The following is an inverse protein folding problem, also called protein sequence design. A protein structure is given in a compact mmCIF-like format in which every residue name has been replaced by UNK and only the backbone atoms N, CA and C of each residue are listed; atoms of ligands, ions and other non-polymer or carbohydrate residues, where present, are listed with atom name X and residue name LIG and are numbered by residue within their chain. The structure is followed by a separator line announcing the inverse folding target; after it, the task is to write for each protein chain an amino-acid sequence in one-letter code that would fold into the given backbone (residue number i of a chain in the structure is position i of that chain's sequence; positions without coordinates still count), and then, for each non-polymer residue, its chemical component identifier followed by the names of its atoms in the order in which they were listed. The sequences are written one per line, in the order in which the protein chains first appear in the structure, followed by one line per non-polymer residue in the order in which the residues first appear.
data_IF_199532144786
#
_entry.id   IF_199532144786
#
_cell.length_a   1.000
_cell.length_b   1.000
_cell.length_c   1.000
_cell.angle_alpha   90.00
_cell.angle_beta   90.00
_cell.angle_gamma   90.00
#
_symmetry.space_group_name_H-M   'P 1'
#
loop_
_entity.id
_entity.type
_entity.pdbx_description
1 polymer ?
#
# COMPACT_ATOMS: atom_id res chain seq x y z
N UNK A 1 -8.96 14.67 8.98
CA UNK A 1 -7.75 14.35 9.30
C UNK A 1 -7.54 13.14 8.59
N UNK A 2 -6.86 12.48 8.19
CA UNK A 2 -6.33 11.03 7.43
C UNK A 2 -6.14 10.44 8.91
N UNK A 3 -6.83 9.04 8.57
CA UNK A 3 -6.10 7.97 9.77
C UNK A 3 -5.19 7.03 9.07
N UNK A 4 -3.72 7.34 9.55
CA UNK A 4 -2.34 5.88 9.71
C UNK A 4 -3.12 5.01 10.39
N UNK A 5 -2.61 3.73 9.79
CA UNK A 5 -2.69 2.43 10.54
C UNK A 5 -1.45 1.64 10.31
N UNK A 6 -1.54 0.84 11.40
CA UNK A 6 -0.45 -0.60 11.09
C UNK A 6 -1.16 -1.76 9.90
N UNK A 7 0.17 -2.66 9.29
CA UNK A 7 -0.72 -3.54 8.83
C UNK A 7 -2.13 -4.45 9.44
N UNK A 8 -1.46 -4.73 10.99
CA UNK A 8 -2.16 -5.37 11.69
C UNK A 8 -3.68 -5.35 11.85
N UNK A 9 -3.49 -3.67 12.13
CA UNK A 9 -5.03 -3.29 12.60
C UNK A 9 -5.72 -2.57 11.23
N UNK A 10 -5.02 -2.84 9.80
CA UNK A 10 -5.79 -2.61 8.85
C UNK A 10 -6.29 -4.44 8.97
N UNK A 11 -6.01 -5.66 9.00
CA UNK A 11 -6.39 -7.21 9.16
C UNK A 11 -7.46 -6.87 10.14
N UNK A 12 -7.69 -6.45 10.79
CA UNK A 12 -8.53 -6.86 11.87
C UNK A 12 -9.27 -5.62 11.62
N UNK A 13 -9.66 -4.63 10.57
CA UNK A 13 -10.47 -3.63 10.10
C UNK A 13 -11.68 -4.89 9.66
N UNK A 14 -10.16 -5.42 8.56
CA UNK A 14 -10.90 -6.23 7.40
C UNK A 14 -11.97 -7.00 7.87
N UNK A 15 -11.45 -7.71 8.58
CA UNK A 15 -12.18 -9.26 9.57
C UNK A 15 -13.15 -8.45 10.26
N UNK A 16 -13.09 -7.74 10.81
CA UNK A 16 -14.23 -7.33 11.54
C UNK A 16 -15.46 -6.79 10.33
N UNK A 17 -14.87 -6.12 9.61
CA UNK A 17 -16.26 -5.46 8.58
C UNK A 17 -17.02 -6.35 7.89
N UNK A 18 -15.80 -7.34 7.69
CA UNK A 18 -16.45 -8.16 6.85
C UNK A 18 -17.39 -9.13 7.36
N UNK A 19 -17.11 -9.62 8.71
CA UNK A 19 -17.85 -10.65 9.98
C UNK A 19 -19.44 -9.61 10.34
N UNK A 20 -19.30 -8.52 10.13
CA UNK A 20 -20.23 -7.83 10.81
C UNK A 20 -21.22 -7.16 9.52
N UNK A 21 -20.56 -6.31 8.59
CA UNK A 21 -21.53 -5.26 7.59
C UNK A 21 -21.40 -5.24 6.25
N UNK A 22 -20.84 -6.40 5.69
CA UNK A 22 -20.66 -6.68 4.13
C UNK A 22 -19.85 -7.68 3.49
N UNK A 23 -20.22 -8.07 2.72
CA UNK A 23 -19.52 -9.45 2.16
C UNK A 23 -18.21 -8.72 1.70
N UNK A 24 -17.00 -9.91 1.57
CA UNK A 24 -16.06 -9.75 1.60
C UNK A 24 -15.80 -9.90 -0.04
N UNK A 25 -16.65 -10.29 -1.08
CA UNK A 25 -16.44 -9.37 -2.64
C UNK A 25 -17.15 -8.48 -2.73
N UNK A 26 -18.15 -8.13 -2.11
CA UNK A 26 -18.51 -6.79 -2.28
C UNK A 26 -17.25 -5.54 -1.70
N UNK A 27 -16.63 -6.11 -0.78
CA UNK A 27 -15.39 -5.09 -0.37
C UNK A 27 -14.68 -5.03 -1.30
N UNK A 28 -14.55 -5.99 -1.70
CA UNK A 28 -13.27 -6.32 -3.25
C UNK A 28 -13.85 -5.46 -3.85
N UNK A 29 -15.30 -5.50 -4.53
CA UNK A 29 -15.34 -4.50 -5.32
C UNK A 29 -15.36 -2.92 -4.64
N UNK A 30 -15.46 -2.94 -4.08
CA UNK A 30 -15.52 -1.33 -3.32
C UNK A 30 -14.31 -1.15 -3.92
N UNK A 31 -13.30 -2.21 -3.53
CA UNK A 31 -11.81 -1.15 -3.82
C UNK A 31 -10.93 -1.42 -4.94
N UNK A 32 -11.67 -2.46 -6.01
CA UNK A 32 -11.68 -2.54 -7.36
C UNK A 32 -11.99 -0.94 -7.80
N UNK A 33 -13.61 -0.28 -7.32
CA UNK A 33 -14.22 0.90 -7.77
C UNK A 33 -13.48 2.06 -7.14
N UNK A 34 -12.36 2.15 -6.13
CA UNK A 34 -11.83 3.32 -5.67
C UNK A 34 -11.15 3.42 -6.43
N UNK A 35 -10.16 2.46 -7.09
CA UNK A 35 -8.98 2.07 -7.32
C UNK A 35 -9.31 2.93 -9.26
N UNK A 36 -10.76 2.49 -9.94
CA UNK A 36 -10.81 2.75 -11.25
C UNK A 36 -11.29 4.25 -11.09
N UNK A 37 -11.31 4.86 -10.38
CA UNK A 37 -11.89 6.42 -9.67
C UNK A 37 -10.78 7.28 -9.63
N UNK A 38 -9.70 6.09 -8.78
CA UNK A 38 -8.46 7.43 -8.42
C UNK A 38 -7.53 8.00 -9.86
N UNK A 39 -7.51 7.38 -10.97
CA UNK A 39 -6.65 7.57 -12.02
C UNK A 39 -7.97 7.69 -13.59
N UNK A 40 -6.90 8.92 -14.35
CA UNK A 40 -7.96 8.77 -15.98
C UNK A 40 -7.34 8.01 -16.28
N UNK A 41 -7.68 6.48 -16.66
CA UNK A 41 -7.30 5.46 -17.48
C UNK A 41 -7.38 5.98 -18.66
N UNK A 42 -6.29 5.90 -19.72
CA UNK A 42 -6.21 5.69 -21.45
C UNK A 42 -5.45 4.77 -21.79
N UNK A 43 -5.78 4.29 -23.28
CA UNK A 43 -5.24 3.56 -23.68
C UNK A 43 -4.89 2.05 -23.58
N UNK A 44 -4.01 1.03 -23.61
CA UNK A 44 -3.69 -0.28 -22.98
C UNK A 44 -2.97 -0.03 -21.87
N UNK A 45 -4.08 -1.11 -21.13
CA UNK A 45 -4.10 -1.17 -19.91
C UNK A 45 -2.91 -2.58 -19.37
N UNK A 46 -1.85 -2.69 -19.08
CA UNK A 46 -1.37 -3.69 -18.10
C UNK A 46 -1.83 -3.83 -16.75
N UNK A 47 -2.39 -5.10 -16.17
CA UNK A 47 -2.80 -5.13 -15.00
C UNK A 47 -2.03 -6.34 -14.03
N UNK A 48 -1.05 -6.16 -13.72
CA UNK A 48 -0.26 -7.22 -12.85
C UNK A 48 -0.52 -7.96 -11.82
N UNK A 49 -0.90 -9.21 -11.77
CA UNK A 49 -1.67 -9.57 -10.37
C UNK A 49 -1.06 -11.04 -10.17
N UNK A 50 -0.91 -10.68 -8.45
CA UNK A 50 -0.30 -11.58 -7.42
C UNK A 50 -1.24 -12.91 -7.44
N UNK A 51 -1.56 -13.57 -6.50
CA UNK A 51 -2.25 -14.61 -6.09
C UNK A 51 -3.23 -14.62 -4.81
N UNK A 52 -2.89 -12.72 -4.07
CA UNK A 52 -3.78 -12.55 -2.88
C UNK A 52 -4.82 -12.14 -3.02
N UNK A 53 -5.53 -11.15 -2.43
CA UNK A 53 -6.22 -9.95 -2.39
C UNK A 53 -6.29 -8.99 -3.46
N UNK A 54 -5.18 -8.41 -3.47
CA UNK A 54 -4.54 -7.12 -3.78
C UNK A 54 -4.65 -8.09 -5.78
N UNK A 55 -4.68 -9.03 -5.65
CA UNK A 55 -4.90 -9.06 -7.72
C UNK A 55 -6.52 -9.25 -7.92
N UNK A 56 -7.29 -9.76 -6.77
CA UNK A 56 -8.56 -9.02 -6.90
C UNK A 56 -9.32 -7.91 -7.44
N UNK A 57 -8.79 -6.91 -6.59
CA UNK A 57 -8.54 -5.10 -6.50
C UNK A 57 -8.42 -5.05 -7.98
N UNK A 58 -7.34 -5.77 -8.80
CA UNK A 58 -7.05 -5.82 -10.61
C UNK A 58 -8.01 -6.56 -10.92
N UNK A 59 -8.68 -7.47 -11.32
CA UNK A 59 -9.73 -7.87 -11.66
C UNK A 59 -11.12 -7.42 -11.80
N UNK A 60 -11.61 -6.85 -10.45
CA UNK A 60 -12.46 -5.69 -10.76
C UNK A 60 -12.19 -4.63 -11.72
N UNK A 61 -10.88 -3.93 -11.01
CA UNK A 61 -10.70 -2.72 -12.39
C UNK A 61 -10.55 -2.98 -13.57
N UNK A 62 -10.29 -4.37 -13.99
CA UNK A 62 -10.24 -5.00 -15.54
C UNK A 62 -11.76 -5.03 -15.58
N UNK A 63 -12.36 -5.26 -15.03
CA UNK A 63 -14.15 -5.38 -15.36
C UNK A 63 -14.81 -4.26 -15.50
N UNK A 64 -14.40 -2.94 -14.78
CA UNK A 64 -14.58 -1.73 -14.73
C UNK A 64 -13.98 -0.91 -16.26
N UNK A 65 -13.13 -1.20 -16.45
CA UNK A 65 -12.15 -0.70 -17.65
C UNK A 65 -13.11 -1.62 -18.96
N UNK A 66 -13.16 -3.07 -18.98
CA UNK A 66 -14.09 -3.34 -19.87
C UNK A 66 -15.19 -2.35 -19.87
N UNK A 67 -16.00 -2.20 -19.63
CA UNK A 67 -17.54 -1.58 -19.04
C UNK A 67 -17.57 0.01 -19.72
N UNK A 68 -16.28 0.68 -19.70
CA UNK A 68 -16.18 1.68 -20.63
C UNK A 68 -14.95 2.24 -21.70
N UNK A 69 -14.82 0.62 -22.17
CA UNK A 69 -14.57 -0.11 -23.75
C UNK A 69 -12.96 0.71 -23.62
N UNK A 70 -12.39 0.66 -22.44
CA UNK A 70 -10.88 0.69 -22.18
C UNK A 70 -10.13 -0.97 -22.22
N UNK A 71 -9.39 -1.13 -23.18
CA UNK A 71 -8.47 -1.99 -23.72
C UNK A 71 -7.60 -2.77 -22.11
N UNK A 72 -7.82 -3.66 -21.83
CA UNK A 72 -6.71 -4.05 -20.58
C UNK A 72 -6.66 -5.52 -20.93
N UNK A 73 -5.37 -5.65 -20.03
CA UNK A 73 -4.77 -7.32 -20.37
C UNK A 73 -4.37 -7.55 -18.97
N UNK A 74 -4.52 -8.86 -18.20
CA UNK A 74 -4.29 -9.35 -16.85
C UNK A 74 -2.86 -9.89 -17.36
N UNK A 75 -1.68 -9.79 -16.59
CA UNK A 75 -0.78 -10.20 -16.16
C UNK A 75 -0.69 -11.02 -14.96
N UNK A 76 -0.47 -12.28 -15.10
CA UNK A 76 -0.99 -13.53 -13.62
C UNK A 76 0.81 -13.75 -13.59
N UNK A 77 1.55 -13.19 -12.00
CA UNK A 77 3.06 -14.26 -12.04
C UNK A 77 2.72 -15.52 -11.62
N UNK A 78 1.22 -15.85 -11.45
CA UNK A 78 0.86 -17.25 -11.85
C UNK A 78 -0.74 -17.69 -11.18
N UNK A 79 -0.74 -19.11 -11.86
CA UNK A 79 -2.33 -19.45 -11.88
C UNK A 79 -2.82 -19.72 -10.62
N UNK A 80 -2.94 -18.51 -9.51
CA UNK A 80 -2.89 -19.30 -8.03
C UNK A 80 -4.43 -18.14 -7.56
N UNK A 81 -4.75 -18.03 -6.81
CA UNK A 81 -6.24 -17.35 -6.43
C UNK A 81 -6.71 -16.79 -5.67
N UNK A 82 -6.59 -15.98 -4.47
CA UNK A 82 -7.63 -15.88 -3.22
C UNK A 82 -9.05 -16.51 -3.47
N UNK A 83 -9.77 -17.12 -2.64
CA UNK A 83 -11.10 -17.14 -2.88
C UNK A 83 -12.04 -16.03 -3.70
N UNK A 84 -11.55 -14.79 -3.03
CA UNK A 84 -12.78 -13.83 -3.66
C UNK A 84 -12.22 -13.26 -4.98
N UNK A 85 -10.72 -13.64 -5.26
CA UNK A 85 -9.87 -13.13 -6.86
C UNK A 85 -10.88 -14.09 -7.67
N UNK A 86 -10.49 -15.12 -7.01
CA UNK A 86 -10.97 -16.40 -8.07
C UNK A 86 -12.08 -15.85 -8.80
N UNK A 87 -13.36 -15.55 -7.93
CA UNK A 87 -14.70 -15.10 -8.65
C UNK A 87 -14.57 -13.97 -9.43
N UNK A 88 -13.56 -12.87 -9.29
CA UNK A 88 -13.60 -11.71 -10.00
C UNK A 88 -12.98 -12.16 -11.21
N UNK A 89 -12.19 -12.92 -11.32
CA UNK A 89 -11.20 -13.48 -12.59
C UNK A 89 -11.96 -14.55 -13.08
N UNK A 90 -12.79 -15.04 -12.86
CA UNK A 90 -13.95 -16.11 -13.63
C UNK A 90 -14.95 -15.35 -14.46
N UNK A 91 -15.03 -13.90 -13.50
CA UNK A 91 -15.94 -12.88 -14.16
C UNK A 91 -15.26 -11.85 -15.90
N UNK A 92 -13.86 -11.85 -15.24
CA UNK A 92 -12.85 -12.04 -16.71
C UNK A 92 -12.92 -12.53 -17.84
N UNK A 93 -12.79 -14.10 -17.31
CA UNK A 93 -13.22 -14.82 -18.28
C UNK A 93 -14.29 -14.90 -19.04
N UNK A 94 -15.75 -14.75 -18.46
CA UNK A 94 -16.77 -14.53 -18.74
C UNK A 94 -17.26 -13.68 -19.94
N UNK A 95 -16.14 -12.41 -19.46
CA UNK A 95 -16.80 -11.34 -20.51
C UNK A 95 -15.11 -11.21 -21.62
N UNK A 96 -14.33 -12.39 -22.11
CA UNK A 96 -13.62 -12.66 -22.68
C UNK A 96 -11.76 -12.04 -22.53
N UNK A 97 -11.95 -11.41 -21.27
CA UNK A 97 -10.70 -9.95 -20.97
C UNK A 97 -9.24 -11.01 -21.23
N UNK A 98 -8.55 -10.83 -21.92
CA UNK A 98 -7.23 -11.47 -22.39
C UNK A 98 -6.42 -11.41 -21.10
N UNK A 99 -5.58 -12.91 -20.81
CA UNK A 99 -4.76 -12.70 -19.44
C UNK A 99 -3.31 -13.06 -20.28
N UNK A 100 -2.51 -13.14 -19.66
CA UNK A 100 -1.37 -14.12 -19.49
C UNK A 100 -0.43 -14.44 -18.68
N UNK A 101 -0.02 -15.68 -18.86
CA UNK A 101 1.19 -15.88 -17.13
C UNK A 101 2.56 -15.32 -17.32
N UNK A 102 3.03 -14.63 -16.41
CA UNK A 102 3.94 -13.48 -16.42
C UNK A 102 5.13 -15.15 -16.85
N UNK A 103 6.09 -14.78 -17.50
CA UNK A 103 7.82 -15.38 -18.06
C UNK A 103 8.78 -14.50 -18.00
N UNK A 104 9.94 -15.43 -18.52
CA UNK A 104 11.04 -14.55 -18.59
C UNK A 104 10.92 -13.57 -20.34
N UNK A 105 9.78 -14.10 -21.18
CA UNK A 105 9.75 -13.14 -22.04
C UNK A 105 8.56 -12.31 -21.89
N UNK A 106 8.14 -11.86 -21.09
CA UNK A 106 6.98 -10.66 -21.06
C UNK A 106 7.33 -9.52 -20.76
N UNK A 107 6.85 -8.74 -21.61
CA UNK A 107 7.09 -7.44 -21.94
C UNK A 107 6.02 -6.54 -22.18
N UNK A 108 6.15 -5.10 -21.39
CA UNK A 108 5.08 -4.35 -21.59
C UNK A 108 5.17 -3.33 -22.17
N UNK A 109 6.02 -3.14 -23.95
CA UNK A 109 6.27 -2.41 -24.36
C UNK A 109 4.56 -1.60 -24.92
N UNK A 110 3.54 -2.89 -25.74
CA UNK A 110 2.71 -2.42 -26.05
C UNK A 110 1.56 -1.64 -25.30
N UNK A 111 2.01 -1.16 -23.73
CA UNK A 111 1.22 -0.58 -23.24
C UNK A 111 1.61 0.54 -22.48
N UNK A 112 0.44 1.63 -22.14
CA UNK A 112 0.45 2.68 -21.87
C UNK A 112 0.41 2.48 -20.41
N UNK A 113 0.03 2.00 -19.43
CA UNK A 113 -0.22 1.84 -18.39
C UNK A 113 0.19 1.00 -17.43
N UNK A 114 0.57 0.86 -16.63
CA UNK A 114 0.72 -0.55 -16.05
C UNK A 114 0.45 -0.26 -14.45
N UNK A 115 -0.53 -1.58 -13.96
CA UNK A 115 -1.31 -1.56 -12.69
C UNK A 115 -1.03 -2.87 -12.01
N UNK A 116 -0.04 -2.05 -11.14
CA UNK A 116 0.66 -3.06 -10.09
C UNK A 116 -0.47 -3.23 -8.90
N UNK A 117 -0.98 -4.61 -9.00
CA UNK A 117 -1.35 -5.68 -8.18
C UNK A 117 -0.67 -7.11 -7.57
N UNK A 118 0.96 -6.92 -7.80
CA UNK A 118 1.35 -8.09 -7.22
C UNK A 118 1.18 -8.56 -5.80
N UNK A 119 1.41 -7.49 -5.00
CA UNK A 119 0.86 -8.10 -3.85
C UNK A 119 0.81 -6.90 -2.98
N UNK A 120 -0.24 -6.78 -2.12
CA UNK A 120 -0.49 -6.37 -0.92
C UNK A 120 -0.22 -5.91 0.27
N UNK A 121 -0.54 -5.55 1.51
CA UNK A 121 -0.35 -5.47 2.96
C UNK A 121 0.04 -6.79 3.40
N UNK A 122 -0.50 -7.88 2.65
CA UNK A 122 -0.07 -9.23 3.58
C UNK A 122 1.82 -9.45 2.75
N UNK A 123 2.33 -8.81 2.23
CA UNK A 123 3.96 -9.11 1.54
C UNK A 123 4.26 -8.97 2.79
N UNK A 124 5.82 -9.51 2.81
CA UNK A 124 6.86 -9.94 3.57
C UNK A 124 8.14 -10.65 3.34
N UNK A 125 8.88 -9.48 3.54
CA UNK A 125 10.55 -10.29 2.60
C UNK A 125 10.99 -9.63 1.22
N UNK A 126 11.44 -10.66 0.77
CA UNK A 126 12.30 -10.06 -0.48
C UNK A 126 11.23 -10.54 -1.75
N UNK A 127 11.17 -9.84 -2.55
CA UNK A 127 10.68 -10.46 -4.36
C UNK A 127 11.65 -11.14 -4.21
N UNK A 128 11.04 -12.43 -5.22
CA UNK A 128 12.19 -13.31 -5.45
C UNK A 128 11.27 -13.98 -7.01
N UNK A 129 12.36 -14.72 -8.14
CA UNK A 129 11.53 -15.31 -9.22
C UNK A 129 11.16 -14.38 -10.10
N UNK A 130 9.85 -14.78 -10.47
CA UNK A 130 9.08 -14.24 -11.41
C UNK A 130 8.66 -12.84 -11.19
N UNK A 131 7.87 -12.97 -9.94
CA UNK A 131 8.18 -11.85 -9.47
C UNK A 131 8.44 -10.38 -8.87
N UNK A 132 10.09 -11.00 -8.36
CA UNK A 132 11.15 -9.90 -8.63
C UNK A 132 11.14 -9.21 -9.91
N UNK A 133 11.36 -10.28 -10.98
CA UNK A 133 11.74 -10.24 -12.04
C UNK A 133 11.03 -9.08 -13.44
N UNK A 134 9.41 -9.45 -12.75
CA UNK A 134 8.82 -8.61 -13.25
C UNK A 134 8.38 -6.90 -12.57
N UNK A 135 8.87 -7.24 -10.97
CA UNK A 135 9.24 -5.95 -10.68
C UNK A 135 10.18 -4.89 -11.48
N UNK A 136 11.32 -5.70 -11.75
CA UNK A 136 12.60 -4.81 -12.45
C UNK A 136 11.92 -4.56 -13.57
N UNK A 137 11.16 -5.83 -14.52
CA UNK A 137 10.95 -4.94 -15.69
C UNK A 137 9.49 -3.71 -15.79
N UNK A 138 8.72 -4.11 -14.88
CA UNK A 138 7.46 -2.94 -14.70
C UNK A 138 8.68 -1.73 -14.45
N UNK A 139 10.09 -1.65 -13.58
CA UNK A 139 10.33 -0.45 -13.23
C UNK A 139 11.38 0.20 -14.21
N UNK A 140 11.76 -0.17 -15.39
CA UNK A 140 12.64 -0.47 -16.15
C UNK A 140 11.47 0.42 -17.78
N UNK A 141 10.13 0.24 -17.26
CA UNK A 141 9.42 0.10 -18.93
C UNK A 141 8.98 1.72 -19.34
N UNK A 142 9.33 2.24 -18.12
CA UNK A 142 9.41 3.72 -18.96
C UNK A 142 7.76 4.57 -19.08
N UNK A 143 6.80 3.67 -18.09
CA UNK A 143 5.26 3.53 -18.80
C UNK A 143 4.82 4.23 -17.05
N UNK A 144 3.79 4.92 -17.38
CA UNK A 144 2.89 5.13 -16.42
C UNK A 144 2.81 4.15 -15.22
N UNK A 145 2.97 3.61 -13.69
CA UNK A 145 2.93 2.75 -12.85
C UNK A 145 2.10 3.51 -11.60
N UNK A 146 0.81 2.55 -11.58
CA UNK A 146 -0.47 2.52 -10.36
C UNK A 146 -0.15 1.43 -10.11
N UNK A 147 0.13 1.61 -8.52
CA UNK A 147 0.08 0.90 -7.49
C UNK A 147 -1.03 0.45 -6.58
N UNK A 148 -1.89 -0.46 -6.24
CA UNK A 148 -3.16 -0.79 -5.33
C UNK A 148 -2.84 -1.21 -4.48
N UNK A 149 -2.79 -0.32 -3.29
CA UNK A 149 -3.00 -1.26 -1.96
C UNK A 149 -1.42 -0.46 -1.41
N UNK A 150 -0.48 -0.69 -1.68
CA UNK A 150 0.96 -0.93 -1.37
C UNK A 150 1.71 -1.20 -2.39
N UNK A 151 3.12 -0.39 -2.76
CA UNK A 151 3.70 -0.98 -3.90
C UNK A 151 4.34 -2.51 -3.42
N UNK A 152 4.17 -3.06 -4.91
CA UNK A 152 4.98 -4.18 -4.34
C UNK A 152 5.92 -4.45 -3.82
N UNK A 153 6.22 -5.22 -3.19
CA UNK A 153 7.88 -5.42 -2.21
C UNK A 153 8.40 -4.04 -1.21
N UNK A 154 7.24 -3.61 -1.14
CA UNK A 154 7.40 -2.59 0.20
C UNK A 154 6.29 -3.09 1.32
N UNK A 155 7.66 -3.10 2.65
CA UNK A 155 6.85 -3.66 3.39
C UNK A 155 5.49 -2.09 3.99
N UNK A 156 4.24 -2.53 4.66
CA UNK A 156 3.15 -1.60 4.87
C UNK A 156 3.82 -1.34 5.82
N UNK A 157 4.75 -1.71 7.18
CA UNK A 157 4.63 -1.24 8.42
C UNK A 157 6.05 -0.21 8.67
N UNK A 158 6.74 -0.76 7.94
CA UNK A 158 8.00 -0.26 7.90
C UNK A 158 8.72 0.53 6.63
N UNK A 159 8.05 0.65 5.77
CA UNK A 159 8.22 1.54 4.15
C UNK A 159 9.63 0.61 3.90
N UNK A 160 10.24 -0.19 4.51
CA UNK A 160 11.74 -0.92 3.74
C UNK A 160 11.18 -1.41 2.48
N UNK A 161 11.68 -1.99 1.56
CA UNK A 161 11.65 -2.85 0.91
C UNK A 161 13.47 -2.95 -0.18
N UNK A 162 13.74 -3.88 -0.63
CA UNK A 162 14.75 -4.58 -1.46
C UNK A 162 14.48 -4.25 -2.91
N UNK A 163 13.08 -4.77 -3.16
CA UNK A 163 13.25 -4.85 -4.71
C UNK A 163 11.35 -4.34 -4.94
N UNK A 164 11.33 -2.91 -5.05
CA UNK A 164 9.91 -2.50 -4.83
C UNK A 164 9.34 -2.05 -6.01
N UNK A 165 8.04 -1.84 -6.23
CA UNK A 165 7.90 -1.33 -7.97
C UNK A 165 7.69 0.49 -7.23
N UNK A 166 8.33 0.69 -8.42
CA UNK A 166 8.57 2.15 -8.59
C UNK A 166 6.81 3.20 -9.17
N UNK A 167 6.49 3.86 -8.59
CA UNK A 167 4.91 3.90 -9.20
C UNK A 167 5.10 5.78 -9.29
N UNK A 168 4.11 6.01 -10.26
CA UNK A 168 3.79 7.29 -10.43
C UNK A 168 2.47 7.98 -9.65
N UNK A 169 1.62 6.79 -9.01
CA UNK A 169 0.67 7.05 -8.03
C UNK A 169 0.67 4.97 -7.30
N UNK A 170 0.17 5.88 -6.54
CA UNK A 170 0.03 4.56 -5.20
C UNK A 170 -1.36 4.89 -4.73
N UNK A 171 -2.65 3.79 -4.61
CA UNK A 171 -3.76 3.95 -4.18
C UNK A 171 -3.74 3.04 -3.19
N UNK A 172 -4.15 3.64 -1.92
CA UNK A 172 -4.01 2.82 -1.24
C UNK A 172 -5.58 2.46 -0.70
N UNK A 173 -5.96 1.53 -0.20
CA UNK A 173 -7.22 0.81 0.04
C UNK A 173 -7.30 1.00 1.77
N UNK A 174 -8.63 1.63 1.85
CA UNK A 174 -9.19 1.94 3.34
C UNK A 174 -8.70 2.60 4.26
N UNK A 175 -7.87 2.49 4.43
CA UNK A 175 -6.58 3.39 5.41
C UNK A 175 -5.11 3.53 5.13
N UNK A 176 -4.81 4.40 5.24
CA UNK A 176 -3.02 4.68 4.68
C UNK A 176 -2.41 3.87 5.57
N UNK A 177 -1.74 3.41 5.38
CA UNK A 177 -0.51 2.37 6.07
C UNK A 177 0.73 2.65 6.54
N UNK A 178 1.44 3.38 7.62
CA UNK A 178 2.42 3.76 8.02
C UNK A 178 3.35 3.61 7.12
N UNK A 179 3.67 2.25 6.39
CA UNK A 179 4.73 2.38 5.60
C UNK A 179 4.93 2.94 3.92
N UNK A 180 3.53 3.68 4.01
CA UNK A 180 3.36 4.17 2.83
C UNK A 180 4.09 5.89 3.16
N UNK A 181 4.13 5.94 4.20
CA UNK A 181 4.52 7.54 4.61
C UNK A 181 6.18 7.39 4.86
N UNK A 182 7.09 6.71 5.84
CA UNK A 182 8.09 6.57 6.44
C UNK A 182 9.40 6.29 5.53
N UNK A 183 10.29 6.20 6.22
CA UNK A 183 11.72 5.58 5.59
C UNK A 183 11.73 5.87 4.07
N UNK A 184 12.03 4.35 3.09
CA UNK A 184 12.30 4.47 2.05
C UNK A 184 10.90 4.77 1.19
N UNK A 185 9.74 4.83 1.64
CA UNK A 185 8.98 4.92 1.19
C UNK A 185 8.35 5.75 -0.04
N UNK A 186 9.35 7.17 0.06
CA UNK A 186 9.53 7.84 -0.76
C UNK A 186 10.08 8.13 -1.92
N UNK A 187 11.36 7.14 -1.99
CA UNK A 187 11.94 6.37 -2.95
C UNK A 187 10.78 5.62 -4.20
N UNK A 188 9.98 5.26 -3.73
CA UNK A 188 8.96 4.24 -4.82
C UNK A 188 7.69 4.84 -4.93
N UNK A 189 7.11 5.83 -4.14
CA UNK A 189 5.81 6.43 -4.35
C UNK A 189 6.17 8.26 -4.94
N UNK A 190 5.58 8.14 -6.33
CA UNK A 190 5.45 9.25 -6.66
C UNK A 190 4.10 10.58 -6.18
N UNK A 191 2.55 9.69 -6.03
CA UNK A 191 1.70 10.44 -5.65
C UNK A 191 1.32 9.56 -4.67
N UNK A 192 0.67 9.77 -3.30
CA UNK A 192 0.09 8.59 -3.18
C UNK A 192 -1.53 9.45 -2.73
N UNK A 193 -2.77 8.58 -3.05
CA UNK A 193 -4.27 8.78 -2.43
C UNK A 193 -4.71 7.38 -1.69
N UNK A 194 -5.39 7.94 -1.23
CA UNK A 194 -6.62 6.70 -0.23
C UNK A 194 -7.41 6.82 -0.56
N UNK A 195 -8.53 5.61 -0.41
CA UNK A 195 -9.19 5.41 -1.41
C UNK A 195 -10.37 4.40 0.05
N UNK A 196 -11.03 5.64 0.10
CA UNK A 196 -11.74 4.98 1.65
C UNK A 196 -12.96 4.10 1.04
N UNK A 197 -12.95 2.81 1.64
CA UNK A 197 -14.38 1.41 1.50
C UNK A 197 -15.47 1.30 2.00
N UNK A 198 -15.13 2.36 3.19
CA UNK A 198 -16.21 2.26 4.87
C UNK A 198 -15.62 0.95 5.29
N UNK A 199 -14.45 1.07 5.61
CA UNK A 199 -14.23 -0.03 6.47
C UNK A 199 -14.17 0.36 7.75
N UNK A 200 -14.96 -0.40 8.52
CA UNK A 200 -14.48 -0.23 10.69
C UNK A 200 -13.77 -0.56 11.25
N UNK A 201 -13.36 0.77 11.72
CA UNK A 201 -11.60 0.78 12.04
C UNK A 201 -12.20 -0.31 13.54
N UNK A 202 -10.94 -1.03 13.83
CA UNK A 202 -10.66 -1.35 15.06
C UNK A 202 -9.46 -1.23 14.97
N UNK A 203 -9.07 -0.73 16.75
CA UNK A 203 -8.22 -0.55 17.07
C UNK A 203 -6.78 0.32 17.20
N UNK A 204 -5.76 1.12 17.25
CA UNK A 204 -5.03 2.08 17.40
C UNK A 204 -4.69 2.62 16.37
N UNK A 205 -4.89 4.59 15.86
CA UNK A 205 -4.26 5.23 14.58
C UNK A 205 -3.58 5.99 15.22
N UNK A 206 -2.42 6.58 14.04
CA UNK A 206 -2.12 7.74 14.32
C UNK A 206 -3.11 8.41 13.04
N UNK A 207 -2.72 10.36 13.70
CA UNK A 207 -3.77 11.22 12.86
C UNK A 207 -2.11 11.78 11.81
N UNK A 208 -3.02 11.73 10.87
CA UNK A 208 -2.08 12.54 9.64
C UNK A 208 -2.53 14.74 9.54
N UNK A 209 -1.85 14.89 10.29
CA UNK A 209 -1.80 16.45 10.41
C UNK A 209 -0.50 17.25 9.72
N UNK A 210 -1.04 18.95 9.36
CA UNK A 210 -0.87 19.82 8.35
C UNK A 210 0.40 20.20 8.76
N UNK A 211 1.06 20.06 10.66
CA UNK A 211 2.06 20.92 11.14
C UNK A 211 2.34 19.85 12.96
N UNK A 212 2.91 20.90 13.82
CA UNK A 212 3.21 20.23 14.90
C UNK A 212 2.74 21.72 15.94
N UNK A 213 2.31 22.83 15.68
CA UNK A 213 2.44 24.51 15.93
C UNK A 213 1.96 24.33 17.27
N UNK A 214 0.99 23.14 17.94
CA UNK A 214 0.94 22.84 19.27
C UNK A 214 1.29 22.03 20.27
N UNK A 215 2.86 21.66 19.66
CA UNK A 215 3.56 20.74 20.52
C UNK A 215 4.41 21.04 21.67
N UNK A 216 4.43 21.11 22.71
CA UNK A 216 4.77 21.45 23.98
C UNK A 216 5.56 20.64 24.66
N UNK A 217 6.53 20.92 25.41
CA UNK A 217 7.37 20.51 26.37
C UNK A 217 7.70 18.69 25.77
N UNK A 218 8.14 19.12 24.13
CA UNK A 218 8.75 17.53 23.65
C UNK A 218 10.21 17.31 23.36
N UNK A 219 10.69 16.25 23.50
CA UNK A 219 11.95 15.52 23.43
C UNK A 219 12.31 16.11 21.50
N UNK A 220 13.42 16.23 21.12
CA UNK A 220 13.03 16.60 19.48
C UNK A 220 14.14 15.36 19.17
N UNK A 221 14.02 14.88 18.61
CA UNK A 221 15.12 13.87 17.63
C UNK A 221 15.36 14.76 16.08
N UNK A 222 17.08 14.70 15.81
CA UNK A 222 16.33 15.24 14.55
C UNK A 222 16.25 13.76 13.15
N UNK A 223 16.53 12.70 13.61
CA UNK A 223 16.52 12.17 12.68
C UNK A 223 15.87 10.63 13.43
N UNK A 224 15.09 9.10 12.88
CA UNK A 224 15.27 8.04 14.12
C UNK A 224 16.80 7.13 14.41
N UNK A 225 17.63 7.71 13.65
CA UNK A 225 18.82 6.93 14.41
C UNK A 225 19.61 7.94 15.36
N UNK A 226 19.23 9.27 15.33
CA UNK A 226 19.65 9.37 17.06
C UNK A 226 18.74 9.11 18.01
N UNK A 227 17.55 8.96 17.52
CA UNK A 227 16.65 8.27 18.61
C UNK A 227 17.22 7.27 18.68
N UNK A 228 17.40 6.00 17.98
CA UNK A 228 17.76 4.73 18.16
C UNK A 228 18.89 4.61 19.29
N UNK A 229 19.85 5.63 18.70
CA UNK A 229 21.38 5.87 19.86
C UNK A 229 21.42 5.98 20.97
N UNK A 230 20.20 7.00 21.02
CA UNK A 230 19.83 7.46 22.48
C UNK A 230 19.41 6.52 23.39
N UNK A 231 18.58 5.91 22.95
CA UNK A 231 17.74 4.57 23.73
C UNK A 231 18.17 3.30 23.44
N UNK A 232 19.74 3.14 22.93
CA UNK A 232 20.19 1.80 22.50
C UNK A 232 19.02 0.49 21.68
N UNK A 233 18.76 1.31 20.87
CA UNK A 233 17.72 0.36 19.85
C UNK A 233 18.77 -0.02 19.01
N UNK A 234 18.23 -1.70 19.20
CA UNK A 234 19.11 -2.77 17.90
C UNK A 234 18.41 -3.24 16.95
N UNK A 235 17.13 -3.61 17.12
CA UNK A 235 16.35 -4.07 16.69
C UNK A 235 15.06 -2.95 16.56
N UNK A 236 14.25 -3.42 15.73
CA UNK A 236 13.09 -2.96 14.93
C UNK A 236 12.31 -3.42 14.53
N UNK A 237 10.52 -3.13 14.19
CA UNK A 237 9.81 -3.86 13.15
C UNK A 237 9.27 -2.47 12.65
N UNK A 238 8.95 -1.94 13.83
CA UNK A 238 7.96 -0.31 13.35
C UNK A 238 8.61 0.53 14.10
N UNK A 239 9.37 1.30 13.32
CA UNK A 239 9.73 2.98 13.63
C UNK A 239 8.69 3.67 15.18
N UNK A 240 7.49 3.58 14.59
CA UNK A 240 6.31 4.34 15.23
C UNK A 240 5.70 3.52 16.77
N UNK A 241 6.23 2.59 16.40
CA UNK A 241 5.95 1.69 17.36
C UNK A 241 6.85 1.83 18.72
N UNK A 242 8.00 1.66 18.23
CA UNK A 242 8.68 1.53 19.23
C UNK A 242 8.99 3.00 19.98
N UNK A 243 8.73 4.20 19.13
CA UNK A 243 9.02 5.47 19.73
C UNK A 243 7.65 5.65 20.44
N UNK A 244 6.86 4.87 20.45
CA UNK A 244 5.31 5.14 21.27
C UNK A 244 5.71 4.31 22.60
N UNK A 245 6.08 3.43 22.35
CA UNK A 245 6.40 2.34 23.80
C UNK A 245 7.80 2.78 24.69
N UNK A 246 9.06 3.79 23.98
CA UNK A 246 9.64 4.51 24.29
C UNK A 246 9.42 5.92 25.24
N UNK A 247 8.09 6.40 24.80
CA UNK A 247 7.48 7.73 25.17
C UNK A 247 6.81 7.17 26.59
N UNK A 248 5.85 6.19 26.37
CA UNK A 248 5.55 5.44 27.24
C UNK A 248 5.90 4.81 28.52
N UNK A 249 7.12 3.98 28.70
CA UNK A 249 8.04 3.77 29.32
C UNK A 249 9.24 4.87 30.31
N UNK A 250 9.01 6.06 29.74
CA UNK A 250 9.82 7.07 29.91
C UNK A 250 9.12 8.06 30.55
N UNK A 251 7.70 8.32 30.47
CA UNK A 251 6.88 9.64 30.51
C UNK A 251 6.97 10.45 30.17
N UNK A 252 7.74 10.73 28.43
CA UNK A 252 7.99 11.49 28.07
C UNK A 252 7.02 12.25 26.47
N UNK A 253 7.35 13.27 25.83
CA UNK A 253 6.86 13.59 25.12
C UNK A 253 8.02 13.59 23.77
N UNK A 254 7.59 12.77 22.48
CA UNK A 254 8.70 13.03 21.62
C UNK A 254 8.73 13.15 20.13
N UNK A 255 9.41 13.76 20.00
CA UNK A 255 9.24 14.26 18.55
C UNK A 255 10.28 13.92 17.45
N UNK A 256 10.47 13.04 16.40
CA UNK A 256 11.48 12.52 15.27
C UNK A 256 10.82 13.04 14.41
N UNK A 257 11.74 13.80 13.65
CA UNK A 257 11.51 14.57 12.44
C UNK A 257 12.59 13.30 11.61
N UNK A 258 12.46 13.95 9.87
CA UNK A 258 12.81 13.43 8.91
C UNK A 258 12.66 11.34 8.81
N UNK A 259 11.47 10.82 9.19
CA UNK A 259 11.33 9.59 9.13
C UNK A 259 10.39 9.56 7.59
N UNK A 260 11.43 9.61 6.51
CA UNK A 260 10.79 9.68 5.29
C UNK A 260 10.30 11.17 5.28
N UNK A 261 9.68 11.36 4.77
CA UNK A 261 8.66 12.46 3.88
C UNK A 261 7.89 13.35 5.41
N UNK A 262 8.26 12.95 6.77
CA UNK A 262 7.40 13.14 7.73
C UNK A 262 8.12 13.33 8.57
N UNK A 263 7.64 13.61 9.89
CA UNK A 263 7.89 13.76 11.31
C UNK A 263 6.87 13.48 11.91
N UNK A 264 7.34 12.50 13.18
CA UNK A 264 6.33 11.91 14.42
C UNK A 264 6.40 12.60 15.55
N UNK A 265 5.17 12.79 15.91
CA UNK A 265 4.91 13.50 17.59
C UNK A 265 4.13 12.61 18.04
N UNK A 266 4.64 11.63 19.08
CA UNK A 266 4.31 10.99 20.38
C UNK A 266 3.99 11.65 21.57
N UNK A 267 2.99 11.68 22.58
CA UNK A 267 2.51 12.69 23.47
C UNK A 267 1.79 11.29 24.37
N UNK A 268 1.60 11.79 25.43
CA UNK A 268 0.23 11.25 26.38
C UNK A 268 -0.95 10.71 25.83
N UNK A 269 -1.07 11.82 25.42
CA UNK A 269 -2.60 12.15 25.07
C UNK A 269 -2.58 11.66 22.89
N UNK A 270 -2.18 11.71 22.21
CA UNK A 270 -1.38 12.17 20.66
C UNK A 270 -0.57 11.63 19.83
N UNK A 271 -0.88 10.81 18.94
CA UNK A 271 0.14 9.91 17.95
C UNK A 271 -0.26 10.97 16.54
N UNK A 272 0.61 11.39 16.04
CA UNK A 272 0.82 12.12 14.78
C UNK A 272 1.80 12.36 13.92
N UNK A 273 1.03 12.11 12.72
CA UNK A 273 2.56 12.31 11.80
C UNK A 273 2.52 13.79 10.84
N UNK A 274 3.56 14.83 10.68
CA UNK A 274 3.21 15.51 9.72
C UNK A 274 4.34 15.61 8.68
N UNK A 275 4.10 16.18 7.38
CA UNK A 275 4.94 16.30 6.19
C UNK A 275 6.41 16.87 6.68
N UNK A 276 7.10 17.07 6.33
CA UNK A 276 8.33 17.69 6.39
C UNK A 276 8.59 18.89 6.10
#
# INVERSE_FOLDING_TARGET
MEKVITVETMRKSDAYTIANYIDSKKLMYKAGVGVFNSYDYKGNIAIVCGSGNNAGDGYVLSLLLKEKNISSTLFLIKEKFSVDGKYYFDKCMEQNIPYKVCDEGTDFSDYDIIVDCIFGTGFKGVARGIAGDIIDKINDSNKTVISVDINSGLNGDTGFGEKVVKSDLTVSIGYLKTGLLINDADKYIGSLKNCNIDIELVGDYYSLVDDFSNAENVVVFDNFNSFTEEYNIIEYTNPLEVATEIAKENDINILIKNLGKYSFLVTDKVKELSRC
#
